data_IF_871425040727
#
_entry.id   IF_871425040727
#
_cell.length_a   1.000
_cell.length_b   1.000
_cell.length_c   1.000
_cell.angle_alpha   90.00
_cell.angle_beta   90.00
_cell.angle_gamma   90.00
#
_symmetry.space_group_name_H-M   'P 1'
#
loop_
_entity.id
_entity.type
_entity.pdbx_description
1 polymer ?
#
# COMPACT_ATOMS: atom_id res chain seq x y z
N UNK A 1 -21.83 18.22 23.13
CA UNK A 1 -23.09 18.48 22.17
C UNK A 1 -22.93 18.60 21.13
N UNK A 2 -23.68 18.41 19.57
CA UNK A 2 -23.27 18.98 18.52
C UNK A 2 -24.44 19.68 18.59
N UNK A 3 -24.35 20.87 17.63
CA UNK A 3 -25.78 21.72 17.11
C UNK A 3 -25.43 22.30 15.67
N UNK A 4 -26.22 23.31 15.55
CA UNK A 4 -26.49 24.10 14.33
C UNK A 4 -26.03 25.81 15.03
N UNK A 5 -25.10 26.31 14.10
CA UNK A 5 -24.94 27.36 14.04
C UNK A 5 -25.31 28.48 12.82
N UNK A 6 -25.34 29.77 13.24
CA UNK A 6 -25.52 30.58 11.82
C UNK A 6 -24.68 31.94 11.94
N UNK A 7 -24.30 32.23 10.94
CA UNK A 7 -23.69 33.96 10.43
C UNK A 7 -24.67 34.07 9.82
N UNK A 8 -24.78 35.51 9.99
CA UNK A 8 -25.47 36.53 9.01
C UNK A 8 -25.00 37.78 8.41
N UNK A 9 -25.07 37.97 7.30
CA UNK A 9 -24.33 39.34 7.26
C UNK A 9 -25.38 40.04 6.21
N UNK A 10 -25.74 41.34 6.33
CA UNK A 10 -27.00 41.84 5.17
C UNK A 10 -27.98 40.85 4.94
N UNK A 11 -28.44 40.69 6.28
CA UNK A 11 -29.77 40.20 6.40
C UNK A 11 -29.91 38.43 5.67
N UNK A 12 -28.70 37.78 5.24
CA UNK A 12 -28.32 37.46 4.97
C UNK A 12 -27.86 35.88 5.58
N UNK A 13 -28.44 34.54 5.25
CA UNK A 13 -27.37 33.53 6.69
C UNK A 13 -26.64 32.59 5.69
N UNK A 14 -25.93 32.09 6.86
CA UNK A 14 -24.87 31.19 6.33
C UNK A 14 -25.38 30.20 8.00
N UNK A 15 -25.46 29.13 7.34
CA UNK A 15 -25.54 27.89 8.22
C UNK A 15 -24.24 26.69 8.36
N UNK A 16 -24.34 26.04 9.69
CA UNK A 16 -23.34 25.48 9.77
C UNK A 16 -23.77 24.11 10.85
N UNK A 17 -23.13 23.44 10.86
CA UNK A 17 -22.61 21.98 12.13
C UNK A 17 -21.83 22.38 12.61
N UNK A 18 -21.49 22.03 13.94
CA UNK A 18 -20.45 21.92 14.67
C UNK A 18 -20.73 20.42 15.38
N UNK A 19 -19.18 19.44 16.02
CA UNK A 19 -19.58 18.25 16.58
C UNK A 19 -19.25 18.99 18.07
N UNK A 20 -19.32 20.20 18.20
CA UNK A 20 -18.74 20.88 19.70
C UNK A 20 -19.09 21.80 19.68
N UNK A 21 -20.18 22.78 19.38
CA UNK A 21 -21.08 23.66 18.71
C UNK A 21 -20.93 24.71 20.38
N UNK A 22 -20.39 23.77 21.58
CA UNK A 22 -20.39 24.86 22.76
C UNK A 22 -19.20 25.44 22.98
N UNK A 23 -18.29 25.45 22.08
CA UNK A 23 -16.76 25.97 21.99
C UNK A 23 -16.84 26.65 21.68
N UNK A 24 -17.60 27.06 20.40
CA UNK A 24 -18.08 28.02 19.23
C UNK A 24 -16.48 27.94 18.41
N UNK A 25 -15.93 26.66 18.07
CA UNK A 25 -14.89 26.72 18.05
C UNK A 25 -14.85 26.74 15.89
N UNK A 26 -15.74 26.14 15.59
CA UNK A 26 -15.78 26.46 14.61
C UNK A 26 -16.48 28.03 13.61
N UNK A 27 -17.17 28.56 14.83
CA UNK A 27 -17.49 29.92 14.51
C UNK A 27 -16.49 31.08 14.82
N UNK A 28 -15.39 30.32 15.40
CA UNK A 28 -14.43 32.29 15.84
C UNK A 28 -13.33 31.52 14.54
N UNK A 29 -12.85 30.38 14.19
CA UNK A 29 -12.35 29.72 13.44
C UNK A 29 -12.85 30.73 11.56
N UNK A 30 -14.19 30.87 11.57
CA UNK A 30 -14.89 31.42 10.52
C UNK A 30 -14.95 32.90 10.14
N UNK A 31 -15.22 33.47 11.84
CA UNK A 31 -14.64 34.73 12.40
C UNK A 31 -13.12 35.26 11.70
N UNK A 32 -12.06 34.43 12.53
CA UNK A 32 -10.74 34.46 11.96
C UNK A 32 -10.81 34.65 10.43
N UNK A 33 -11.00 33.54 9.71
CA UNK A 33 -10.92 33.42 8.49
C UNK A 33 -11.59 34.80 7.11
N UNK A 34 -12.36 35.31 8.03
CA UNK A 34 -13.37 36.39 7.40
C UNK A 34 -12.13 37.70 7.44
N UNK A 35 -11.98 37.80 8.97
CA UNK A 35 -11.14 39.18 9.39
C UNK A 35 -9.71 39.09 8.43
N UNK A 36 -8.97 37.97 8.09
CA UNK A 36 -8.15 37.98 7.56
C UNK A 36 -7.94 37.95 6.14
N UNK A 37 -9.52 37.80 5.36
CA UNK A 37 -9.77 37.70 4.17
C UNK A 37 -9.44 35.89 3.05
N UNK A 38 -9.55 35.46 4.26
CA UNK A 38 -8.64 34.05 3.71
C UNK A 38 -10.33 32.98 3.60
N UNK A 39 -11.10 33.29 3.66
CA UNK A 39 -12.46 32.29 3.98
C UNK A 39 -12.63 31.36 2.62
N UNK A 40 -12.86 30.57 2.95
CA UNK A 40 -13.15 29.66 1.53
C UNK A 40 -14.54 29.75 0.79
N UNK A 41 -15.66 30.60 1.43
CA UNK A 41 -16.92 30.63 0.53
C UNK A 41 -16.48 32.41 0.07
N UNK A 42 -16.16 32.40 -0.84
CA UNK A 42 -15.82 33.75 -1.18
C UNK A 42 -17.10 34.20 -1.23
N UNK A 43 -18.40 34.37 -1.39
CA UNK A 43 -19.76 35.29 -1.23
C UNK A 43 -19.89 35.36 -0.33
N UNK A 44 -19.37 34.42 1.25
CA UNK A 44 -19.50 34.79 2.47
C UNK A 44 -18.71 36.22 3.09
N UNK A 45 -16.99 35.78 2.34
CA UNK A 45 -15.86 36.52 2.22
C UNK A 45 -16.44 38.18 1.88
N UNK A 46 -17.11 37.82 0.60
CA UNK A 46 -17.11 39.14 -0.25
C UNK A 46 -18.43 40.49 0.35
N UNK A 47 -19.43 39.32 1.25
CA UNK A 47 -20.34 40.23 1.68
C UNK A 47 -19.69 40.88 3.04
N UNK A 48 -18.98 40.07 3.87
CA UNK A 48 -18.39 40.57 4.72
C UNK A 48 -17.80 41.99 4.60
N UNK A 49 -16.64 41.56 3.81
CA UNK A 49 -15.98 43.07 2.99
C UNK A 49 -16.41 44.47 3.07
N UNK A 50 -18.40 43.98 2.51
CA UNK A 50 -19.12 44.94 2.26
C UNK A 50 -19.88 45.32 3.59
N UNK A 51 -20.43 44.48 4.06
CA UNK A 51 -21.28 44.89 5.11
C UNK A 51 -20.92 43.85 6.95
N UNK A 52 -19.50 44.19 7.30
CA UNK A 52 -19.09 43.96 8.29
C UNK A 52 -19.94 44.21 9.77
N UNK A 53 -20.39 45.37 9.35
CA UNK A 53 -21.23 45.80 10.45
C UNK A 53 -22.26 45.05 10.64
N UNK A 54 -22.78 45.16 9.83
CA UNK A 54 -24.49 44.01 10.07
C UNK A 54 -24.14 42.11 10.39
N UNK A 55 -23.23 42.23 10.48
CA UNK A 55 -22.08 40.52 11.03
C UNK A 55 -22.82 40.23 11.97
N UNK A 56 -23.86 39.30 12.54
CA UNK A 56 -24.69 38.60 13.60
C UNK A 56 -24.07 36.83 13.34
N UNK A 57 -24.11 35.84 14.78
CA UNK A 57 -23.80 34.94 14.40
C UNK A 57 -24.35 34.09 16.03
N UNK A 58 -24.32 33.25 15.91
CA UNK A 58 -24.98 32.47 16.98
C UNK A 58 -25.38 30.95 17.20
N UNK A 59 -25.28 30.23 18.01
CA UNK A 59 -26.04 28.83 17.93
C UNK A 59 -27.70 28.79 17.57
N UNK A 60 -28.02 28.47 16.90
CA UNK A 60 -29.09 27.84 16.33
C UNK A 60 -29.91 26.68 17.27
N UNK A 61 -29.30 25.69 17.71
CA UNK A 61 -29.83 24.18 18.17
C UNK A 61 -28.53 23.49 18.96
N UNK A 62 -28.36 23.32 20.37
CA UNK A 62 -27.57 22.04 21.00
C UNK A 62 -28.32 20.75 21.02
N UNK A 63 -27.58 20.26 20.24
CA UNK A 63 -28.63 18.19 19.97
C UNK A 63 -27.70 17.55 20.35
N UNK A 64 -27.97 16.58 20.98
CA UNK A 64 -27.46 15.27 21.14
C UNK A 64 -28.03 14.23 20.23
N UNK A 65 -27.35 13.97 19.07
CA UNK A 65 -27.46 13.21 17.81
C UNK A 65 -26.06 12.54 17.29
N UNK A 66 -26.52 11.65 16.42
CA UNK A 66 -25.44 10.77 15.52
C UNK A 66 -25.07 12.09 14.17
N UNK A 67 -23.84 11.52 13.39
CA UNK A 67 -23.93 12.80 12.77
C UNK A 67 -24.24 12.74 11.44
N UNK A 68 -24.96 11.66 11.32
CA UNK A 68 -26.06 11.74 9.89
C UNK A 68 -27.29 12.15 10.36
N UNK A 69 -27.99 12.03 11.80
CA UNK A 69 -28.71 12.93 11.87
C UNK A 69 -28.64 14.59 11.96
N UNK A 70 -27.51 14.89 12.41
CA UNK A 70 -26.83 16.20 12.04
C UNK A 70 -26.74 16.80 11.28
N UNK A 71 -26.58 16.05 9.96
CA UNK A 71 -26.23 16.29 8.62
C UNK A 71 -27.73 16.55 8.21
N UNK A 72 -28.59 15.51 9.00
CA UNK A 72 -29.93 15.98 7.74
C UNK A 72 -30.94 17.17 8.63
N UNK A 73 -30.95 17.41 9.94
CA UNK A 73 -31.17 18.54 10.64
C UNK A 73 -30.50 19.88 10.08
N UNK A 74 -28.93 19.87 9.66
CA UNK A 74 -28.55 20.66 8.61
C UNK A 74 -28.90 21.09 7.50
N UNK A 75 -29.30 20.38 6.69
CA UNK A 75 -30.16 20.46 5.84
C UNK A 75 -31.41 21.25 5.83
N UNK A 76 -32.49 21.10 7.19
CA UNK A 76 -33.56 21.09 6.96
C UNK A 76 -33.33 22.77 7.72
N UNK A 77 -32.36 23.12 8.56
CA UNK A 77 -31.92 24.35 8.72
C UNK A 77 -31.63 25.44 7.27
N UNK A 78 -30.75 24.66 6.76
CA UNK A 78 -30.85 25.19 5.05
C UNK A 78 -31.65 26.10 4.54
N UNK A 79 -32.42 24.80 4.51
CA UNK A 79 -33.66 25.01 4.12
C UNK A 79 -35.22 26.11 4.37
N UNK A 80 -35.33 25.89 5.48
CA UNK A 80 -36.15 27.05 6.64
C UNK A 80 -35.41 28.23 6.35
N UNK A 81 -34.09 28.18 6.47
CA UNK A 81 -33.75 29.84 6.10
C UNK A 81 -33.51 30.24 4.53
N UNK A 82 -33.82 29.65 3.69
CA UNK A 82 -33.26 29.59 2.82
C UNK A 82 -32.10 30.29 2.12
N UNK A 83 -31.14 29.62 3.01
CA UNK A 83 -29.83 30.09 2.69
C UNK A 83 -28.98 29.90 1.89
N UNK A 84 -29.12 28.92 1.09
CA UNK A 84 -28.36 28.18 -0.28
C UNK A 84 -29.26 29.46 -1.04
N UNK A 85 -30.71 29.85 -1.48
CA UNK A 85 -30.83 30.27 -2.56
C UNK A 85 -30.89 31.66 -2.22
N UNK A 86 -30.97 32.44 -1.17
CA UNK A 86 -31.23 33.64 -0.82
C UNK A 86 -30.23 33.67 0.90
N UNK A 87 -28.79 32.70 0.68
CA UNK A 87 -27.85 32.97 1.43
C UNK A 87 -26.42 33.05 1.40
N UNK A 88 -25.53 32.22 1.92
CA UNK A 88 -24.78 31.61 1.56
C UNK A 88 -23.82 30.33 1.72
N UNK A 89 -24.75 29.81 1.98
CA UNK A 89 -24.61 27.98 1.64
C UNK A 89 -24.23 27.93 0.53
N UNK A 90 -23.04 27.10 0.07
CA UNK A 90 -22.66 26.81 -1.31
C UNK A 90 -23.49 25.54 -1.97
N UNK A 91 -24.47 24.78 -0.58
CA UNK A 91 -24.87 23.61 -1.05
C UNK A 91 -25.95 23.56 -0.58
N UNK A 92 -26.82 22.72 -0.34
CA UNK A 92 -28.53 22.45 0.02
C UNK A 92 -27.93 21.67 1.39
N UNK A 93 -26.83 21.69 2.09
CA UNK A 93 -26.32 20.94 3.17
C UNK A 93 -26.22 19.24 2.95
N UNK A 94 -25.54 18.23 3.44
CA UNK A 94 -25.76 16.81 3.60
C UNK A 94 -24.09 16.89 3.17
N UNK A 95 -23.40 17.77 2.03
CA UNK A 95 -22.05 17.33 1.75
C UNK A 95 -21.47 17.83 2.55
N UNK A 96 -20.80 16.83 3.26
CA UNK A 96 -19.63 16.50 4.19
C UNK A 96 -18.44 15.51 3.38
N UNK A 97 -17.48 16.26 3.14
CA UNK A 97 -16.20 15.61 2.74
C UNK A 97 -15.84 14.19 3.85
N UNK A 98 -16.34 14.59 5.00
CA UNK A 98 -16.60 13.49 5.89
C UNK A 98 -17.97 12.30 5.67
N UNK A 99 -17.63 11.24 4.73
CA UNK A 99 -18.61 10.11 4.44
C UNK A 99 -19.03 9.91 2.87
N UNK A 100 -18.70 10.37 1.93
CA UNK A 100 -18.92 10.34 0.64
C UNK A 100 -18.28 8.65 0.67
N UNK A 101 -19.30 7.85 0.83
CA UNK A 101 -19.26 6.99 -0.05
C UNK A 101 -19.40 6.62 -1.57
N UNK A 102 -17.90 6.92 -2.31
CA UNK A 102 -18.10 6.80 -3.70
C UNK A 102 -18.75 5.54 -3.89
N UNK A 103 -19.70 5.97 -4.90
CA UNK A 103 -20.21 4.18 -5.38
C UNK A 103 -19.08 3.44 -6.32
N UNK A 104 -19.16 2.01 -6.26
CA UNK A 104 -18.29 1.70 -6.97
C UNK A 104 -17.75 1.95 -8.29
N UNK A 105 -18.67 2.45 -9.47
CA UNK A 105 -18.33 3.05 -10.39
C UNK A 105 -17.26 4.31 -10.60
N UNK A 106 -17.78 5.20 -9.09
CA UNK A 106 -16.69 6.24 -9.62
C UNK A 106 -15.26 5.98 -8.68
N UNK A 107 -15.00 5.02 -7.65
CA UNK A 107 -14.26 4.33 -7.03
C UNK A 107 -13.58 3.72 -8.69
N UNK A 108 -14.08 3.03 -9.60
CA UNK A 108 -13.63 2.33 -10.45
C UNK A 108 -13.21 3.68 -11.54
N UNK A 109 -14.06 4.52 -11.80
CA UNK A 109 -13.12 5.62 -12.73
C UNK A 109 -11.98 6.03 -12.47
N UNK A 110 -11.97 6.06 -11.14
CA UNK A 110 -10.66 6.58 -10.48
C UNK A 110 -9.73 5.98 -9.79
N UNK A 111 -9.80 4.49 -9.74
CA UNK A 111 -9.20 3.48 -10.31
C UNK A 111 -8.57 3.69 -11.74
N UNK A 112 -9.12 3.69 -12.62
CA UNK A 112 -8.65 3.63 -14.02
C UNK A 112 -8.19 4.67 -14.71
N UNK A 113 -8.02 6.06 -13.59
CA UNK A 113 -7.53 7.43 -14.55
C UNK A 113 -5.89 7.06 -13.80
N UNK A 114 -5.68 6.43 -12.99
CA UNK A 114 -4.21 6.23 -12.30
C UNK A 114 -3.70 4.73 -12.47
N UNK A 115 -4.42 3.96 -13.49
CA UNK A 115 -3.87 2.78 -13.71
C UNK A 115 -2.27 2.50 -14.63
N UNK A 116 -1.88 1.74 -14.33
CA UNK A 116 -0.51 1.16 -15.19
C UNK A 116 0.50 2.61 -15.49
N UNK A 117 0.74 3.10 -16.93
CA UNK A 117 1.44 3.89 -17.44
C UNK A 117 0.64 5.00 -17.05
N UNK A 118 -0.91 5.05 -16.43
CA UNK A 118 -1.14 6.48 -16.27
C UNK A 118 -1.41 7.22 -15.27
N UNK A 119 -0.43 6.26 -14.10
CA UNK A 119 -0.24 6.74 -13.04
C UNK A 119 1.27 7.66 -13.25
N UNK A 120 1.25 8.99 -12.73
CA UNK A 120 2.69 9.78 -13.33
C UNK A 120 3.43 9.07 -12.40
N UNK A 121 3.89 8.39 -11.47
CA UNK A 121 4.94 7.74 -10.94
C UNK A 121 5.35 6.63 -11.14
N UNK A 122 4.34 5.91 -12.44
CA UNK A 122 5.23 4.80 -13.18
C UNK A 122 6.60 4.73 -13.71
N UNK A 123 7.16 4.20 -13.26
CA UNK A 123 8.60 4.13 -14.12
C UNK A 123 8.57 3.34 -15.06
N UNK A 124 7.63 2.17 -15.26
CA UNK A 124 7.93 1.43 -16.73
C UNK A 124 6.17 1.81 -17.51
N UNK A 125 6.59 1.44 -18.93
CA UNK A 125 5.22 1.60 -19.39
C UNK A 125 4.26 -0.28 -19.64
N UNK A 126 3.40 -0.38 -20.08
CA UNK A 126 2.93 -1.24 -20.31
C UNK A 126 3.22 -2.55 -21.02
N UNK A 127 3.90 -1.80 -22.04
CA UNK A 127 4.91 -2.85 -23.37
C UNK A 127 6.21 -3.35 -22.70
N UNK A 128 6.65 -1.99 -21.55
CA UNK A 128 7.91 -2.89 -21.25
C UNK A 128 7.68 -3.84 -20.14
N UNK A 129 5.91 -3.77 -19.32
CA UNK A 129 5.95 -4.67 -18.52
C UNK A 129 5.97 -6.48 -18.85
N UNK A 130 5.48 -6.35 -20.08
CA UNK A 130 5.14 -7.95 -21.42
C UNK A 130 6.92 -8.16 -21.73
N UNK A 131 7.68 -7.32 -22.07
CA UNK A 131 9.13 -7.55 -22.01
C UNK A 131 9.44 -7.89 -20.87
N UNK A 132 9.50 -7.29 -19.76
CA UNK A 132 10.11 -7.95 -18.49
C UNK A 132 9.85 -9.26 -18.15
N UNK A 133 7.93 -9.53 -18.85
CA UNK A 133 7.74 -10.68 -18.23
C UNK A 133 8.37 -11.54 -19.00
N UNK A 134 8.51 -11.60 -20.93
CA UNK A 134 9.17 -12.73 -21.05
C UNK A 134 10.96 -12.53 -20.82
N UNK A 135 11.55 -11.41 -20.31
CA UNK A 135 12.99 -11.94 -19.87
C UNK A 135 12.72 -12.88 -18.63
N UNK A 136 11.71 -12.35 -17.64
CA UNK A 136 11.52 -13.20 -16.38
C UNK A 136 11.50 -15.07 -17.01
N UNK A 137 10.45 -14.79 -18.28
CA UNK A 137 10.71 -16.79 -18.88
C UNK A 137 11.53 -17.22 -19.24
N UNK A 138 12.93 -16.27 -20.16
CA UNK A 138 13.87 -16.57 -20.31
C UNK A 138 14.84 -17.05 -19.42
N UNK A 139 14.34 -16.73 -18.17
CA UNK A 139 15.51 -16.84 -16.89
C UNK A 139 16.20 -15.89 -16.70
N UNK A 140 16.06 -14.80 -17.29
CA UNK A 140 16.70 -13.72 -16.61
C UNK A 140 16.78 -13.09 -15.09
N UNK A 141 18.03 -12.72 -14.38
CA UNK A 141 17.76 -12.42 -13.17
C UNK A 141 17.06 -11.10 -12.67
N UNK A 142 17.02 -10.98 -11.74
CA UNK A 142 16.24 -9.99 -11.18
C UNK A 142 17.35 -8.33 -11.57
N UNK A 143 18.57 -8.44 -11.01
CA UNK A 143 19.91 -7.76 -11.26
C UNK A 143 19.98 -6.97 -12.99
N UNK A 144 19.96 -8.26 -13.72
CA UNK A 144 19.85 -8.28 -15.01
C UNK A 144 18.75 -7.42 -15.30
N UNK A 145 17.91 -7.64 -15.46
CA UNK A 145 16.58 -7.08 -15.58
C UNK A 145 16.60 -5.06 -15.13
N UNK A 146 16.70 -5.32 -13.94
CA UNK A 146 17.11 -3.61 -13.24
C UNK A 146 17.99 -2.75 -13.50
N UNK A 147 19.17 -3.53 -14.07
CA UNK A 147 20.30 -2.51 -15.41
C UNK A 147 19.69 -2.45 -16.77
N UNK A 148 18.69 -3.34 -17.64
CA UNK A 148 18.25 -3.20 -18.75
C UNK A 148 17.14 -2.12 -18.66
N UNK A 149 16.38 -2.00 -17.74
CA UNK A 149 15.08 -0.78 -17.24
C UNK A 149 15.67 0.53 -16.42
N UNK A 150 16.82 0.22 -16.18
CA UNK A 150 17.40 1.18 -14.96
C UNK A 150 16.27 1.42 -13.81
N UNK A 151 15.97 0.15 -12.94
CA UNK A 151 15.27 -0.32 -12.18
C UNK A 151 15.55 -0.82 -11.02
N UNK A 152 15.17 -0.21 -9.71
CA UNK A 152 15.84 -1.33 -8.46
C UNK A 152 15.55 -2.64 -8.74
N UNK A 153 16.41 -3.49 -8.47
CA UNK A 153 15.85 -5.37 -8.30
C UNK A 153 14.62 -5.71 -7.40
N UNK A 154 14.28 -5.11 -6.44
CA UNK A 154 13.40 -4.92 -5.91
C UNK A 154 11.84 -4.88 -6.69
N UNK A 155 11.89 -3.70 -7.03
CA UNK A 155 10.86 -3.23 -8.37
C UNK A 155 10.66 -4.55 -9.20
N UNK A 156 12.00 -5.43 -9.95
CA UNK A 156 11.95 -6.63 -10.98
C UNK A 156 11.23 -7.67 -10.30
N UNK A 157 11.44 -8.10 -8.70
CA UNK A 157 11.38 -8.79 -7.90
C UNK A 157 9.80 -8.85 -7.54
N UNK A 158 9.02 -7.28 -6.99
CA UNK A 158 7.97 -7.23 -6.67
C UNK A 158 7.01 -7.89 -8.40
N UNK A 159 7.74 -7.45 -9.46
CA UNK A 159 6.95 -7.88 -10.77
C UNK A 159 7.19 -9.48 -11.02
N UNK A 160 8.10 -10.09 -10.61
CA UNK A 160 8.13 -11.45 -10.57
C UNK A 160 6.90 -12.18 -9.75
N UNK A 161 6.97 -11.79 -8.73
CA UNK A 161 5.38 -12.10 -7.61
C UNK A 161 4.63 -11.60 -8.01
N UNK A 162 4.04 -10.85 -8.91
CA UNK A 162 2.95 -10.28 -9.24
C UNK A 162 2.01 -9.90 -7.99
N UNK A 163 3.47 -8.89 -7.53
CA UNK A 163 2.66 -7.95 -6.22
C UNK A 163 2.47 -6.93 -6.77
N UNK A 164 3.19 -6.30 -8.46
CA UNK A 164 3.07 -4.91 -9.30
C UNK A 164 1.54 -5.61 -10.59
N UNK A 165 1.35 -4.16 -11.26
CA UNK A 165 0.65 -4.87 -12.40
C UNK A 165 -0.28 -5.38 -12.26
N UNK A 166 -1.34 -6.05 -11.44
CA UNK A 166 -2.10 -6.70 -11.41
C UNK A 166 -2.78 -6.76 -12.69
N UNK A 167 -3.29 -5.77 -12.83
CA UNK A 167 -4.30 -6.04 -14.35
C UNK A 167 -3.85 -6.65 -15.20
N UNK A 168 -2.29 -6.30 -15.49
CA UNK A 168 -1.69 -7.29 -17.08
C UNK A 168 -1.21 -8.08 -16.32
N UNK A 169 -1.27 -8.78 -15.32
CA UNK A 169 -1.15 -10.29 -15.05
C UNK A 169 -2.59 -11.02 -15.64
N UNK A 170 -3.46 -10.68 -15.69
CA UNK A 170 -4.59 -11.03 -16.17
C UNK A 170 -4.29 -11.33 -18.00
N UNK A 171 -3.74 -10.73 -18.28
CA UNK A 171 -3.34 -11.15 -19.71
C UNK A 171 -2.42 -11.98 -19.87
N UNK A 172 -1.52 -12.19 -18.74
CA UNK A 172 -0.46 -13.04 -19.25
C UNK A 172 -1.08 -14.80 -18.54
N UNK A 173 -0.55 -15.47 -19.97
CA UNK A 173 -0.90 -16.82 -19.91
C UNK A 173 0.19 -17.39 -19.65
N UNK A 174 0.47 -18.59 -18.67
CA UNK A 174 1.27 -19.86 -18.41
C UNK A 174 2.32 -19.08 -18.32
N UNK A 175 2.70 -18.27 -17.05
CA UNK A 175 3.80 -17.37 -16.04
C UNK A 175 4.44 -18.75 -15.40
N UNK A 176 5.51 -19.16 -15.69
CA UNK A 176 6.18 -19.56 -14.98
C UNK A 176 8.19 -19.20 -14.73
N UNK A 177 8.11 -17.96 -14.26
CA UNK A 177 9.31 -17.52 -14.13
C UNK A 177 10.71 -18.82 -14.15
N UNK A 178 11.36 -18.66 -14.56
CA UNK A 178 12.82 -19.75 -15.02
C UNK A 178 13.89 -19.24 -13.68
N UNK A 179 13.97 -20.13 -12.98
CA UNK A 179 15.34 -19.58 -11.69
C UNK A 179 16.36 -19.43 -12.64
N UNK A 180 17.58 -17.99 -12.51
CA UNK A 180 18.23 -18.27 -13.63
C UNK A 180 19.48 -19.65 -13.52
N UNK A 181 20.09 -19.41 -14.45
CA UNK A 181 21.20 -20.50 -13.74
C UNK A 181 22.23 -19.92 -13.22
N UNK A 182 22.43 -19.01 -12.95
CA UNK A 182 23.04 -18.78 -11.67
C UNK A 182 22.73 -18.86 -10.43
N UNK A 183 20.99 -18.28 -10.16
CA UNK A 183 20.64 -18.87 -8.94
C UNK A 183 20.51 -20.86 -8.92
N UNK A 184 20.64 -21.28 -9.96
CA UNK A 184 20.58 -23.27 -9.89
C UNK A 184 22.38 -23.49 -9.09
N UNK A 185 23.40 -22.50 -10.08
CA UNK A 185 24.54 -22.87 -9.69
C UNK A 185 24.87 -22.23 -8.35
N UNK A 186 24.28 -21.14 -7.38
CA UNK A 186 24.38 -20.96 -5.62
C UNK A 186 23.66 -21.74 -5.26
N UNK A 187 22.70 -22.42 -5.67
CA UNK A 187 21.87 -23.79 -4.95
C UNK A 187 22.62 -24.59 -5.01
N UNK A 188 23.88 -25.02 -6.16
CA UNK A 188 24.00 -26.08 -6.36
C UNK A 188 25.86 -26.04 -5.91
N UNK A 189 26.56 -25.27 -4.69
CA UNK A 189 27.61 -25.10 -4.03
C UNK A 189 28.11 -26.46 -3.45
N UNK A 190 26.79 -27.04 -3.16
CA UNK A 190 26.92 -28.65 -2.17
C UNK A 190 26.36 -29.63 -3.13
N UNK A 191 27.10 -30.52 -3.98
CA UNK A 191 26.56 -31.54 -4.53
C UNK A 191 26.24 -32.48 -3.74
N UNK A 192 25.78 -33.68 -3.78
CA UNK A 192 24.93 -34.69 -3.12
C UNK A 192 26.54 -35.48 -2.16
N UNK A 193 27.69 -35.52 -3.09
CA UNK A 193 28.98 -36.30 -2.63
C UNK A 193 29.27 -35.01 -1.20
N UNK A 194 29.28 -33.59 -1.65
CA UNK A 194 29.53 -32.65 -0.68
C UNK A 194 28.86 -33.02 0.30
N UNK A 195 27.52 -32.90 0.73
CA UNK A 195 26.21 -33.25 1.38
C UNK A 195 27.06 -34.23 2.59
N UNK A 196 26.97 -35.59 1.55
CA UNK A 196 27.27 -36.70 2.77
C UNK A 196 28.60 -36.98 3.66
N UNK A 197 29.55 -36.30 2.86
CA UNK A 197 30.67 -35.59 3.37
C UNK A 197 30.57 -34.80 4.73
N UNK A 198 30.01 -33.57 4.32
CA UNK A 198 29.05 -32.59 5.45
C UNK A 198 28.74 -33.37 6.73
N UNK A 199 28.08 -34.42 6.42
CA UNK A 199 27.19 -35.01 7.39
C UNK A 199 28.12 -36.02 7.65
N UNK A 200 29.27 -36.26 7.83
CA UNK A 200 30.43 -37.50 8.19
C UNK A 200 30.98 -36.57 8.79
N UNK A 201 31.27 -35.63 8.85
CA UNK A 201 32.36 -34.46 9.50
C UNK A 201 31.29 -34.33 10.62
N UNK A 202 29.76 -33.72 10.37
CA UNK A 202 29.25 -33.85 11.50
C UNK A 202 28.70 -34.52 12.47
N UNK A 203 28.71 -35.88 12.26
CA UNK A 203 28.78 -37.16 13.01
C UNK A 203 30.25 -37.59 14.09
N UNK A 204 31.54 -36.81 13.32
CA UNK A 204 32.39 -36.91 13.54
C UNK A 204 32.98 -35.84 14.97
N UNK A 205 31.86 -34.55 15.39
CA UNK A 205 31.89 -33.83 16.00
C UNK A 205 32.76 -32.50 15.37
N UNK A 206 33.20 -32.36 14.08
CA UNK A 206 33.63 -31.15 13.33
C UNK A 206 32.79 -30.04 13.77
N UNK A 207 33.63 -28.83 13.91
CA UNK A 207 32.89 -27.39 14.23
C UNK A 207 32.36 -26.62 12.55
N UNK A 208 31.02 -25.86 12.92
CA UNK A 208 30.73 -25.42 11.87
C UNK A 208 31.87 -24.86 10.60
N UNK A 209 33.00 -23.83 11.48
CA UNK A 209 33.35 -23.16 10.79
C UNK A 209 34.81 -24.34 9.98
N UNK A 210 35.17 -25.54 10.51
CA UNK A 210 35.81 -26.45 9.66
C UNK A 210 35.65 -26.78 8.98
N UNK A 211 33.91 -27.41 8.80
CA UNK A 211 33.30 -27.25 7.28
C UNK A 211 32.96 -26.05 6.78
N UNK A 212 32.89 -25.64 7.15
CA UNK A 212 32.55 -24.06 5.43
C UNK A 212 33.85 -23.41 5.33
N UNK A 213 35.07 -23.76 6.02
CA UNK A 213 36.06 -23.90 5.35
C UNK A 213 36.83 -25.16 4.26
N UNK A 214 36.39 -26.43 4.70
CA UNK A 214 36.63 -27.44 3.88
C UNK A 214 35.65 -27.48 2.41
N UNK A 215 34.88 -27.07 2.37
CA UNK A 215 33.90 -27.28 1.39
C UNK A 215 33.62 -25.69 0.65
N UNK A 216 34.38 -24.62 1.17
CA UNK A 216 34.20 -23.10 0.68
C UNK A 216 33.30 -22.59 0.45
N UNK A 217 32.37 -23.13 1.52
CA UNK A 217 30.90 -22.82 1.84
C UNK A 217 31.24 -20.99 2.76
N UNK A 218 29.51 -20.29 2.59
CA UNK A 218 29.81 -18.93 2.98
C UNK A 218 29.13 -19.58 4.42
N UNK A 219 29.41 -18.68 5.08
CA UNK A 219 29.42 -18.32 6.98
C UNK A 219 27.87 -18.67 7.33
N UNK A 220 27.74 -19.29 7.85
CA UNK A 220 26.42 -20.14 8.77
C UNK A 220 25.64 -21.08 7.48
N UNK A 221 26.42 -21.41 6.60
CA UNK A 221 25.59 -22.95 5.47
C UNK A 221 26.34 -24.02 6.44
N UNK A 222 27.30 -24.12 7.36
CA UNK A 222 27.27 -25.10 8.28
C UNK A 222 26.22 -25.54 8.92
N UNK A 223 26.29 -24.38 10.00
CA UNK A 223 25.20 -24.34 10.99
C UNK A 223 23.74 -24.58 10.37
N UNK A 224 23.27 -23.95 9.29
CA UNK A 224 22.00 -24.22 8.68
C UNK A 224 22.23 -25.69 8.25
N UNK A 225 23.16 -26.45 7.62
CA UNK A 225 22.91 -27.55 7.48
C UNK A 225 22.75 -29.00 8.78
N UNK A 226 23.49 -28.31 9.89
CA UNK A 226 23.56 -28.88 10.68
C UNK A 226 22.22 -28.99 11.77
N UNK A 227 21.26 -27.56 11.48
CA UNK A 227 20.01 -27.71 11.88
C UNK A 227 18.94 -28.24 10.98
N UNK A 228 19.34 -28.89 9.93
CA UNK A 228 18.06 -29.15 9.38
C UNK A 228 17.30 -28.09 8.59
N UNK A 229 17.93 -27.01 8.18
CA UNK A 229 17.35 -26.01 7.63
C UNK A 229 17.64 -25.59 5.96
N UNK A 230 18.62 -26.38 5.40
CA UNK A 230 18.85 -26.56 4.04
C UNK A 230 19.04 -28.03 3.72
N UNK A 231 19.02 -28.71 2.84
CA UNK A 231 19.04 -29.77 1.82
C UNK A 231 17.50 -31.06 2.32
N UNK A 232 16.71 -30.23 3.13
CA UNK A 232 15.37 -31.30 3.76
C UNK A 232 15.53 -32.38 3.11
N UNK A 233 15.55 -32.66 1.68
CA UNK A 233 14.79 -33.98 0.90
C UNK A 233 15.81 -34.77 1.32
N UNK A 234 17.09 -34.19 1.39
CA UNK A 234 18.59 -35.56 1.43
C UNK A 234 18.45 -36.05 3.37
N UNK A 235 18.21 -35.24 4.02
CA UNK A 235 17.86 -35.67 5.47
C UNK A 235 17.14 -36.51 5.53
N UNK A 236 15.91 -36.68 4.86
CA UNK A 236 14.81 -37.27 4.91
C UNK A 236 15.13 -38.13 4.42
N UNK A 237 16.03 -38.76 2.97
CA UNK A 237 16.22 -39.44 1.69
C UNK A 237 17.12 -40.84 1.88
N UNK A 238 18.33 -39.73 3.13
CA UNK A 238 19.70 -40.46 3.16
C UNK A 238 19.84 -40.64 4.33
N UNK A 239 19.40 -39.87 5.22
CA UNK A 239 20.30 -39.83 6.94
C UNK A 239 18.65 -40.52 7.52
N UNK A 240 17.50 -40.39 7.38
CA UNK A 240 16.18 -40.29 8.06
C UNK A 240 15.57 -42.00 8.16
N UNK A 241 16.01 -42.10 6.92
CA UNK A 241 15.68 -42.99 6.33
C UNK A 241 16.99 -44.82 6.12
N UNK A 242 18.07 -43.85 6.71
CA UNK A 242 19.19 -45.17 7.36
C UNK A 242 19.72 -45.47 6.23
N UNK A 243 20.14 -44.89 5.02
CA UNK A 243 20.24 -45.06 3.50
C UNK A 243 21.88 -44.50 3.43
N UNK A 244 22.31 -44.05 4.65
CA UNK A 244 23.71 -43.27 4.97
C UNK A 244 24.99 -44.12 4.31
N UNK A 245 24.38 -45.32 4.63
CA UNK A 245 25.94 -46.24 4.86
C UNK A 245 25.74 -46.93 3.89
N UNK A 246 24.85 -46.74 2.73
CA UNK A 246 24.76 -48.02 1.64
C UNK A 246 25.73 -46.96 0.66
N UNK A 247 26.55 -45.70 0.63
CA UNK A 247 27.81 -44.98 -0.15
C UNK A 247 28.87 -44.31 0.54
N UNK A 248 29.58 -45.56 0.70
CA UNK A 248 30.92 -45.25 0.68
C UNK A 248 31.55 -44.58 -0.13
N UNK A 249 32.59 -43.83 -0.18
CA UNK A 249 33.52 -43.43 -0.70
C UNK A 249 33.53 -43.70 -2.30
N UNK A 250 32.98 -43.04 -2.98
CA UNK A 250 33.83 -43.48 -4.26
C UNK A 250 32.77 -44.61 -5.49
N UNK A 251 31.29 -44.85 -4.40
CA UNK A 251 30.51 -45.79 -5.53
C UNK A 251 29.58 -44.45 -6.23
N UNK A 252 29.56 -45.16 -7.76
CA UNK A 252 28.03 -44.24 -8.83
C UNK A 252 26.86 -44.65 -7.72
N UNK A 253 26.66 -43.30 -8.29
CA UNK A 253 25.17 -42.52 -7.77
C UNK A 253 24.29 -42.71 -8.54
N UNK A 254 22.95 -44.02 -8.29
CA UNK A 254 21.72 -44.18 -9.26
C UNK A 254 21.07 -42.82 -9.59
N UNK A 255 20.86 -42.51 -10.84
CA UNK A 255 19.87 -41.90 -11.50
C UNK A 255 18.39 -41.57 -11.21
#
# INVERSE_FOLDING_TARGET
MYGIYYLKINGKYYIGKDVQVSNLKRIKEHMWMLKSGTHYNSYLQAAYCKYEFTLEYGILEEIECSLEELSEIEQQYIWQYDSYNNGYNLTLGGEGLGGIKFTEEQLEKKRQRVIGEKNPQSKITNAQFFEIVELLKCGKTNPEIAEIYNLHPNYVSLIRHKKRFKHLWRKVQNYMPVKSEHQLKTRGRVTLEMFLDIVQMLQAGESNASIERKHGLSSGTGSRIRHRKLYKQWWVRYVDKGTFNDYPNGGEIPQ
#
